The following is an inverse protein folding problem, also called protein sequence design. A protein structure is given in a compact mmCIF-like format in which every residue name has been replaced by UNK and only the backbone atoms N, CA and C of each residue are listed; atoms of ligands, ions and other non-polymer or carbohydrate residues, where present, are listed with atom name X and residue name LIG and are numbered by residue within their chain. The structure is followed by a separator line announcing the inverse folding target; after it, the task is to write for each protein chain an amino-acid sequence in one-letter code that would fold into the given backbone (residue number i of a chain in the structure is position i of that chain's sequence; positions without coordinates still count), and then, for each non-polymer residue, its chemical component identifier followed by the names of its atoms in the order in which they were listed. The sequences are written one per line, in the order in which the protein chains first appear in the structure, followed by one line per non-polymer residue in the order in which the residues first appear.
data_IF_249758519196
#
_entry.id   IF_249758519196
#
_cell.length_a   1.000
_cell.length_b   1.000
_cell.length_c   1.000
_cell.angle_alpha   90.00
_cell.angle_beta   90.00
_cell.angle_gamma   90.00
#
_symmetry.space_group_name_H-M   'P 1'
#
loop_
_entity.id
_entity.type
_entity.pdbx_description
1 polymer ?
#
# COMPACT_ATOMS: atom_id res chain seq x y z
N UNK A 1 24.85 1.70 -2.61
CA UNK A 1 23.26 1.50 -1.90
C UNK A 1 22.06 1.41 -2.93
N UNK A 2 21.34 0.37 -2.77
CA UNK A 2 20.26 0.32 -3.66
C UNK A 2 18.75 1.00 -3.46
N UNK A 3 18.01 1.27 -4.30
CA UNK A 3 16.65 1.83 -4.14
C UNK A 3 15.98 1.15 -3.24
N UNK A 4 16.19 -0.35 -3.01
CA UNK A 4 15.32 -1.02 -2.28
C UNK A 4 15.90 -0.93 -0.85
N UNK A 5 16.83 -0.95 -1.05
CA UNK A 5 17.68 -0.39 1.36
C UNK A 5 17.07 0.40 1.41
N UNK A 6 16.80 1.74 0.53
CA UNK A 6 16.03 2.99 0.89
C UNK A 6 14.58 3.08 1.20
N UNK A 7 13.95 2.09 0.50
CA UNK A 7 12.66 1.66 0.79
C UNK A 7 12.06 1.04 1.95
N UNK A 8 13.12 0.30 2.17
CA UNK A 8 13.47 -0.92 3.06
C UNK A 8 13.07 -0.36 4.61
N UNK A 9 14.34 0.86 4.46
CA UNK A 9 14.51 1.30 5.96
C UNK A 9 13.44 2.39 6.21
N UNK A 10 12.68 3.21 5.09
CA UNK A 10 11.67 3.98 5.07
C UNK A 10 10.37 3.26 5.54
N UNK A 11 9.77 1.99 4.62
CA UNK A 11 9.18 0.95 5.61
C UNK A 11 8.97 0.59 7.22
N UNK A 12 10.83 0.44 7.45
CA UNK A 12 10.85 0.35 8.61
C UNK A 12 10.38 1.39 9.76
N UNK A 13 10.82 2.59 9.24
CA UNK A 13 10.27 3.83 10.00
C UNK A 13 9.06 3.78 9.91
N UNK A 14 8.35 3.92 9.10
CA UNK A 14 7.02 4.13 8.93
C UNK A 14 5.59 3.08 9.66
N UNK A 15 6.56 1.94 9.62
CA UNK A 15 5.67 0.94 10.92
C UNK A 15 5.82 0.64 11.87
N UNK A 16 6.85 1.39 12.56
CA UNK A 16 7.39 1.55 13.45
C UNK A 16 8.55 0.34 14.22
N UNK A 17 9.13 0.12 13.12
CA UNK A 17 9.60 -1.28 13.53
C UNK A 17 11.19 -0.56 13.72
N UNK A 18 11.96 0.01 13.61
CA UNK A 18 13.27 1.27 13.84
C UNK A 18 12.69 2.69 13.73
N UNK A 19 13.32 3.54 14.74
CA UNK A 19 13.64 4.73 14.66
C UNK A 19 14.13 5.13 13.73
N UNK A 20 13.90 6.31 13.67
CA UNK A 20 14.28 6.98 12.26
C UNK A 20 16.06 7.29 12.44
N UNK A 21 15.85 7.84 13.77
CA UNK A 21 17.67 8.12 13.85
C UNK A 21 18.62 6.92 13.65
N UNK A 22 17.93 5.45 13.93
CA UNK A 22 18.74 4.49 13.66
C UNK A 22 18.66 4.35 12.38
N UNK A 23 17.76 4.18 11.97
CA UNK A 23 17.34 3.62 10.11
C UNK A 23 18.32 5.13 9.47
N UNK A 24 18.65 5.99 9.83
CA UNK A 24 19.97 7.26 9.32
C UNK A 24 21.04 6.56 9.57
N UNK A 25 21.40 5.54 10.83
CA UNK A 25 22.69 5.79 11.05
C UNK A 25 23.20 4.64 10.54
N UNK A 26 22.22 3.25 10.28
CA UNK A 26 22.38 2.26 9.20
C UNK A 26 22.82 2.14 7.95
N UNK A 27 21.57 3.47 7.62
CA UNK A 27 22.14 3.62 6.15
C UNK A 27 23.43 4.40 5.78
N UNK A 28 23.90 5.38 6.83
CA UNK A 28 25.66 5.70 6.77
C UNK A 28 26.50 4.69 6.99
N UNK A 29 26.19 3.85 7.44
CA UNK A 29 26.97 2.37 8.12
C UNK A 29 27.17 1.81 6.76
N UNK A 30 25.94 1.14 6.01
CA UNK A 30 25.35 0.34 4.76
C UNK A 30 26.50 1.31 3.41
N UNK A 31 26.54 3.06 3.11
CA UNK A 31 26.97 3.61 2.44
C UNK A 31 28.80 2.76 2.70
N UNK A 32 29.01 3.37 3.78
CA UNK A 32 30.28 3.32 3.75
C UNK A 32 31.07 2.02 4.48
N UNK A 33 30.82 1.14 4.32
CA UNK A 33 30.57 -0.51 4.10
C UNK A 33 30.72 -1.01 2.86
N UNK A 34 30.14 -0.55 2.00
CA UNK A 34 29.57 -0.87 1.18
C UNK A 34 28.54 -2.09 0.72
N UNK A 35 28.02 -2.50 2.06
CA UNK A 35 27.37 -3.63 2.69
C UNK A 35 25.54 -3.77 2.53
N UNK A 36 25.03 -4.92 2.35
CA UNK A 36 23.66 -4.78 2.00
C UNK A 36 22.86 -4.23 3.83
N UNK A 37 22.02 -3.18 3.48
CA UNK A 37 21.13 -2.91 4.36
C UNK A 37 20.79 -3.52 5.43
N UNK A 38 20.30 -4.84 5.29
CA UNK A 38 19.45 -5.88 5.73
C UNK A 38 20.71 -7.03 6.27
N UNK A 39 21.83 -6.98 5.98
CA UNK A 39 23.05 -8.05 6.66
C UNK A 39 23.11 -6.60 7.61
N UNK A 40 23.34 -5.55 8.13
CA UNK A 40 23.59 -4.76 9.19
C UNK A 40 22.27 -4.88 10.16
N UNK A 41 21.23 -4.83 9.28
CA UNK A 41 20.23 -4.51 10.44
C UNK A 41 19.90 -6.00 10.92
N UNK A 42 20.34 -7.42 10.63
CA UNK A 42 20.88 -8.67 11.40
C UNK A 42 21.68 -8.54 12.28
N UNK A 43 22.72 -8.17 11.82
CA UNK A 43 24.02 -8.54 13.08
C UNK A 43 24.18 -7.21 13.99
N UNK A 44 23.17 -6.47 14.13
CA UNK A 44 23.12 -5.49 15.33
C UNK A 44 22.19 -6.22 16.03
N UNK A 45 21.00 -7.09 15.36
CA UNK A 45 19.52 -7.48 16.26
C UNK A 45 18.97 -6.35 16.22
N UNK A 46 19.16 -5.59 15.13
CA UNK A 46 17.82 -4.67 15.17
C UNK A 46 16.17 -5.09 14.66
N UNK A 47 16.75 -5.97 14.04
CA UNK A 47 15.51 -6.64 13.52
C UNK A 47 15.96 -7.85 13.53
N UNK A 48 14.97 -8.96 13.58
CA UNK A 48 14.96 -10.40 13.71
C UNK A 48 14.24 -10.48 11.73
N UNK A 49 14.87 -11.60 11.53
CA UNK A 49 14.90 -12.12 10.13
C UNK A 49 13.16 -12.13 9.59
N UNK A 50 12.50 -12.95 10.31
CA UNK A 50 11.13 -12.46 10.51
C UNK A 50 10.85 -10.97 10.18
N UNK A 51 11.09 -9.85 10.50
CA UNK A 51 10.82 -8.76 10.71
C UNK A 51 11.19 -8.08 8.70
N UNK A 52 12.31 -8.19 8.35
CA UNK A 52 13.42 -8.06 7.46
C UNK A 52 12.25 -8.75 6.79
N UNK A 53 11.71 -10.01 5.86
CA UNK A 53 10.92 -10.77 5.34
C UNK A 53 9.85 -10.07 5.30
N UNK A 54 9.12 -9.74 6.53
CA UNK A 54 7.83 -8.69 6.08
C UNK A 54 7.63 -7.10 5.61
N UNK A 55 8.96 -6.68 5.69
CA UNK A 55 9.55 -5.69 5.20
C UNK A 55 9.34 -5.54 3.59
N UNK A 56 10.83 -6.53 3.37
CA UNK A 56 11.09 -7.39 1.72
C UNK A 56 9.14 -7.28 1.02
N UNK A 57 8.06 -7.77 1.51
CA UNK A 57 7.00 -7.99 0.91
C UNK A 57 6.36 -6.59 1.32
N UNK A 58 6.65 -5.41 1.49
CA UNK A 58 6.09 -4.07 1.73
C UNK A 58 6.40 -3.52 0.67
N UNK A 59 7.98 -3.58 0.55
CA UNK A 59 8.36 -3.11 -0.41
C UNK A 59 8.76 -3.48 -2.05
N UNK A 60 8.02 -4.62 -2.14
CA UNK A 60 7.83 -5.55 -3.11
C UNK A 60 6.22 -5.01 -3.87
N UNK A 61 5.51 -4.72 -2.69
CA UNK A 61 3.94 -4.52 -2.89
C UNK A 61 4.00 -2.69 -3.34
N UNK A 62 4.77 -2.04 -2.87
CA UNK A 62 5.20 -0.14 -3.10
C UNK A 62 5.80 -0.65 -4.43
N UNK A 63 6.73 -1.05 -4.83
CA UNK A 63 7.10 -1.08 -6.20
C UNK A 63 6.14 -1.44 -7.24
N UNK A 64 5.57 -2.39 -7.06
CA UNK A 64 4.61 -2.96 -7.81
C UNK A 64 3.61 -2.35 -8.19
N UNK A 65 2.60 -1.37 -7.19
CA UNK A 65 1.99 -0.73 -7.26
C UNK A 65 2.16 0.61 -7.54
N UNK A 66 3.35 0.83 -7.70
CA UNK A 66 3.64 2.32 -9.05
C UNK A 66 3.45 1.95 -10.38
N UNK A 67 3.90 0.21 -10.34
CA UNK A 67 4.14 0.19 -11.83
C UNK A 67 2.83 -0.15 -12.12
N UNK A 68 2.10 -1.05 -11.65
CA UNK A 68 0.40 -1.05 -11.78
C UNK A 68 -0.61 0.65 -12.28
N UNK A 69 -0.10 1.32 -11.13
CA UNK A 69 -0.66 2.73 -11.04
C UNK A 69 -0.12 3.35 -12.81
N UNK A 70 0.90 2.85 -13.30
CA UNK A 70 1.60 3.90 -14.71
C UNK A 70 0.88 2.83 -15.78
N UNK A 71 0.48 1.30 -15.29
CA UNK A 71 -0.12 0.56 -16.05
C UNK A 71 -1.86 1.13 -16.30
N UNK A 72 -2.19 1.22 -15.20
CA UNK A 72 -3.56 1.76 -15.15
C UNK A 72 -3.87 2.87 -16.53
N UNK A 73 -3.11 3.93 -16.05
CA UNK A 73 -3.04 5.14 -17.00
C UNK A 73 -3.45 4.94 -18.15
N UNK A 74 -1.78 3.78 -19.02
CA UNK A 74 -1.55 3.39 -20.43
C UNK A 74 -3.38 2.59 -20.63
N UNK A 75 -3.64 1.72 -19.81
CA UNK A 75 -4.96 1.09 -20.36
C UNK A 75 -5.91 2.08 -20.56
N UNK A 76 -6.41 2.68 -19.39
CA UNK A 76 -7.53 3.90 -20.06
C UNK A 76 -6.91 4.69 -20.89
N UNK A 77 -5.98 4.90 -21.12
CA UNK A 77 -5.38 6.14 -22.67
C UNK A 77 -5.63 4.97 -23.71
N UNK A 78 -5.21 3.90 -23.71
CA UNK A 78 -5.53 2.79 -24.85
C UNK A 78 -7.77 2.73 -24.81
N UNK A 79 -7.85 3.22 -24.24
CA UNK A 79 -9.63 2.98 -24.50
C UNK A 79 -10.19 1.45 -23.64
N UNK A 80 -9.34 0.49 -23.17
CA UNK A 80 -9.20 -0.69 -22.77
C UNK A 80 -10.10 -1.16 -21.96
N UNK A 81 -10.14 -0.09 -20.59
CA UNK A 81 -10.90 -0.38 -19.38
C UNK A 81 -10.90 1.90 -18.92
N UNK A 82 -12.25 1.62 -18.20
CA UNK A 82 -12.53 2.73 -17.83
C UNK A 82 -11.77 3.22 -16.70
N UNK A 83 -11.72 4.42 -16.50
CA UNK A 83 -10.92 5.00 -14.96
C UNK A 83 -11.78 4.57 -13.97
N UNK A 84 -12.92 4.02 -13.45
CA UNK A 84 -13.69 3.72 -12.95
C UNK A 84 -13.21 2.06 -12.55
N UNK A 85 -13.57 1.21 -13.87
CA UNK A 85 -12.75 0.11 -13.53
C UNK A 85 -11.20 -0.08 -13.02
N UNK A 86 -10.38 0.76 -13.51
CA UNK A 86 -9.23 0.87 -13.14
C UNK A 86 -8.83 1.45 -11.87
N UNK A 87 -9.76 2.19 -11.01
CA UNK A 87 -9.54 2.69 -9.50
C UNK A 87 -9.99 1.41 -8.69
N UNK A 88 -11.61 0.88 -9.09
CA UNK A 88 -11.40 -0.56 -8.26
C UNK A 88 -10.81 -1.85 -8.54
N UNK A 89 -10.19 -1.92 -9.18
CA UNK A 89 -8.69 -3.00 -9.96
C UNK A 89 -7.84 -2.27 -8.29
N UNK A 90 -7.67 -1.04 -8.72
CA UNK A 90 -6.60 -0.74 -7.55
C UNK A 90 -6.87 -0.95 -6.33
N UNK A 91 -7.96 -0.54 -5.76
CA UNK A 91 -8.41 -0.48 -4.47
C UNK A 91 -8.64 -2.10 -4.48
N UNK A 92 -9.22 -3.22 -5.03
CA UNK A 92 -9.18 -4.64 -4.72
C UNK A 92 -7.63 -4.98 -4.34
N UNK A 93 -6.91 -4.72 -4.95
CA UNK A 93 -5.22 -4.60 -4.72
C UNK A 93 -4.93 -4.58 -3.63
N UNK A 94 -5.41 -3.38 -3.08
CA UNK A 94 -4.82 -2.99 -1.91
C UNK A 94 -5.78 -3.96 -0.73
N UNK A 95 -7.13 -3.84 -0.95
CA UNK A 95 -7.79 -4.55 0.37
C UNK A 95 -6.63 -6.23 0.53
N UNK A 96 -6.79 -6.96 -0.57
CA UNK A 96 -5.76 -8.13 -0.79
C UNK A 96 -4.32 -8.22 -0.15
N UNK A 97 -3.75 -7.32 -0.16
CA UNK A 97 -2.25 -6.94 0.19
C UNK A 97 -2.75 -6.75 1.49
N UNK A 98 -3.60 -6.22 2.64
CA UNK A 98 -3.85 -5.32 3.63
C UNK A 98 -4.11 -6.63 4.18
N UNK A 99 -5.05 -7.29 3.64
CA UNK A 99 -5.78 -8.85 4.51
C UNK A 99 -4.75 -9.97 4.53
N UNK A 100 -3.88 -10.21 3.43
CA UNK A 100 -2.98 -11.33 2.69
C UNK A 100 -1.82 -11.18 2.56
N UNK A 101 -1.40 -10.16 2.56
CA UNK A 101 0.17 -9.65 2.26
C UNK A 101 0.38 -10.57 1.27
N UNK A 102 -0.64 -10.81 0.23
CA UNK A 102 -0.20 -10.93 -1.14
C UNK A 102 0.09 -10.28 -2.00
N UNK A 103 1.06 -9.95 -3.12
CA UNK A 103 1.20 -9.18 -3.96
C UNK A 103 0.58 -9.43 -5.17
N UNK A 104 -0.84 -8.78 -5.90
CA UNK A 104 -1.50 -9.52 -7.05
C UNK A 104 -1.50 -8.10 -7.78
N UNK A 105 -1.07 -8.55 -9.35
CA UNK A 105 -0.86 -7.46 -10.43
C UNK A 105 -2.03 -6.53 -10.89
N UNK A 106 -2.32 -5.53 -11.21
CA UNK A 106 -3.56 -4.92 -11.71
C UNK A 106 -4.18 -5.64 -12.95
N UNK A 107 -3.12 -6.06 -14.09
CA UNK A 107 -3.51 -6.79 -15.01
C UNK A 107 -4.34 -8.33 -14.97
N UNK A 108 -4.03 -9.06 -13.81
CA UNK A 108 -4.56 -10.38 -13.56
C UNK A 108 -6.21 -10.26 -13.05
N UNK A 109 -5.86 -9.18 -12.59
CA UNK A 109 -7.22 -8.26 -10.75
C UNK A 109 -8.35 -8.29 -12.55
N UNK A 110 -7.94 -7.53 -13.39
CA UNK A 110 -8.99 -6.80 -14.64
C UNK A 110 -8.96 -8.25 -15.48
N UNK A 111 -8.43 -9.14 -15.59
CA UNK A 111 -8.66 -10.46 -16.43
C UNK A 111 -9.43 -11.46 -15.84
N UNK A 112 -9.26 -11.73 -14.65
CA UNK A 112 -10.12 -12.18 -13.90
C UNK A 112 -11.69 -11.90 -13.76
N UNK A 113 -12.09 -10.59 -13.82
CA UNK A 113 -13.34 -9.93 -14.01
C UNK A 113 -13.59 -9.59 -15.39
N UNK A 114 -13.27 -10.54 -16.28
CA UNK A 114 -13.19 -10.14 -18.13
C UNK A 114 -13.39 -8.92 -18.58
N UNK A 115 -12.55 -7.55 -17.69
CA UNK A 115 -12.46 -6.42 -18.36
C UNK A 115 -10.96 -6.34 -19.34
N UNK A 116 -10.39 -7.24 -19.35
CA UNK A 116 -9.38 -7.41 -20.07
C UNK A 116 -8.99 -8.71 -20.72
N UNK A 117 -8.43 -8.69 -21.85
CA UNK A 117 -8.32 -10.37 -21.95
C UNK A 117 -6.64 -10.20 -21.80
N UNK A 118 -6.28 -11.19 -21.97
CA UNK A 118 -4.77 -11.68 -21.65
C UNK A 118 -3.47 -11.52 -23.09
N UNK A 119 -4.05 -11.00 -23.66
CA UNK A 119 -3.34 -10.09 -25.62
C UNK A 119 -2.93 -8.88 -25.10
N UNK A 120 -4.63 -8.27 -24.23
CA UNK A 120 -4.39 -7.19 -24.01
C UNK A 120 -3.41 -6.88 -22.87
N UNK A 121 -3.42 -7.44 -21.87
CA UNK A 121 -1.90 -7.09 -21.02
C UNK A 121 -1.17 -7.64 -21.35
N UNK A 122 -0.91 -8.65 -22.13
CA UNK A 122 0.62 -8.69 -22.85
C UNK A 122 1.14 -7.29 -24.13
N UNK A 123 -0.21 -6.71 -24.65
CA UNK A 123 0.70 -5.93 -25.58
C UNK A 123 0.97 -4.70 -24.55
N UNK A 124 -0.07 -4.36 -23.22
CA UNK A 124 -0.03 -3.45 -22.60
C UNK A 124 1.10 -3.41 -21.57
N UNK A 125 2.08 -4.40 -21.20
CA UNK A 125 2.84 -4.68 -20.59
C UNK A 125 4.43 -4.57 -21.80
N UNK A 126 4.18 -4.90 -22.90
CA UNK A 126 5.43 -4.61 -24.00
C UNK A 126 5.59 -3.32 -24.01
N UNK A 127 4.28 -2.38 -24.02
CA UNK A 127 4.57 -0.87 -24.52
C UNK A 127 5.01 -0.45 -23.32
N UNK A 128 4.58 -1.08 -22.20
CA UNK A 128 5.48 -0.06 -21.02
C UNK A 128 7.35 -0.41 -20.66
N UNK A 129 7.46 -0.85 -21.56
CA UNK A 129 8.85 -1.47 -21.47
C UNK A 129 9.48 -2.46 -20.97
N UNK A 130 8.53 -4.14 -20.68
CA UNK A 130 9.19 -4.91 -20.51
C UNK A 130 10.20 -5.06 -20.93
N UNK A 131 11.73 -5.32 -19.80
CA UNK A 131 12.62 -6.18 -19.93
C UNK A 131 12.01 -7.30 -19.31
N UNK A 132 11.53 -7.96 -20.40
CA UNK A 132 10.62 -9.22 -20.05
C UNK A 132 10.73 -10.22 -18.46
N UNK A 133 10.03 -10.03 -17.62
CA UNK A 133 10.52 -11.38 -16.13
C UNK A 133 10.32 -11.77 -16.73
N UNK A 134 11.29 -13.05 -16.71
CA UNK A 134 10.86 -14.45 -17.66
C UNK A 134 9.75 -15.18 -16.91
N UNK A 135 8.43 -15.48 -17.11
CA UNK A 135 7.35 -16.11 -17.05
C UNK A 135 7.69 -17.56 -16.56
N UNK A 136 8.93 -17.93 -16.34
CA UNK A 136 9.25 -19.14 -15.68
C UNK A 136 9.13 -19.53 -13.95
N UNK A 137 9.12 -18.55 -13.67
CA UNK A 137 9.17 -18.22 -11.94
C UNK A 137 7.88 -18.32 -11.55
N UNK A 138 6.52 -18.48 -12.38
CA UNK A 138 5.36 -19.00 -11.90
C UNK A 138 4.80 -20.16 -12.47
N UNK A 139 5.42 -21.08 -12.74
CA UNK A 139 5.15 -22.43 -12.67
C UNK A 139 5.92 -23.47 -11.93
N UNK A 140 5.21 -23.96 -11.58
CA UNK A 140 6.07 -25.33 -10.58
C UNK A 140 6.32 -24.66 -9.18
N UNK A 141 5.35 -24.04 -8.13
CA UNK A 141 5.64 -25.40 -6.74
C UNK A 141 4.29 -26.08 -6.75
N UNK A 142 4.38 -26.97 -7.74
CA UNK A 142 3.34 -28.43 -7.84
C UNK A 142 4.74 -29.11 -7.44
N UNK A 143 4.80 -28.82 -5.98
CA UNK A 143 5.52 -30.35 -5.04
C UNK A 143 4.74 -31.52 -5.71
N UNK A 144 5.30 -32.00 -6.04
CA UNK A 144 5.01 -33.98 -5.68
C UNK A 144 4.38 -33.97 -4.78
N UNK A 145 2.70 -34.62 -5.32
CA UNK A 145 2.02 -35.04 -4.25
C UNK A 145 2.03 -36.55 -4.33
N UNK A 146 2.20 -36.69 -3.33
CA UNK A 146 2.37 -38.66 -3.89
C UNK A 146 1.08 -39.31 -4.28
N UNK A 147 1.24 -39.87 -5.35
CA UNK A 147 0.10 -40.92 -5.96
C UNK A 147 -0.87 -41.29 -5.11
N UNK A 148 -2.07 -40.05 -5.40
CA UNK A 148 -3.85 -40.65 -5.69
C UNK A 148 -4.50 -42.02 -5.62
N UNK A 149 -3.51 -42.76 -5.28
CA UNK A 149 -4.02 -44.17 -5.87
C UNK A 149 -4.13 -45.02 -4.44
N UNK A 150 -3.37 -44.19 -2.99
CA UNK A 150 -3.80 -44.98 -1.64
C UNK A 150 -4.98 -44.25 -1.20
N UNK A 151 -5.39 -43.14 -1.04
CA UNK A 151 -6.20 -42.48 -0.20
C UNK A 151 -7.91 -42.96 -0.65
N UNK A 152 -8.15 -43.68 -1.55
CA UNK A 152 -9.86 -43.80 -2.22
C UNK A 152 -9.97 -45.10 -1.13
N UNK A 153 -9.54 -45.63 -0.59
CA UNK A 153 -9.43 -46.98 0.36
C UNK A 153 -10.09 -47.02 2.00
N UNK A 154 -9.72 -45.53 2.10
CA UNK A 154 -10.26 -45.21 3.90
C UNK A 154 -11.83 -44.50 4.05
N UNK A 155 -12.06 -43.59 2.68
CA UNK A 155 -13.34 -42.76 2.85
C UNK A 155 -14.40 -43.09 2.94
N UNK A 156 -14.87 -45.05 2.94
CA UNK A 156 -16.15 -45.32 3.21
C UNK A 156 -17.08 -45.50 4.60
N UNK A 157 -16.03 -45.01 5.58
CA UNK A 157 -16.25 -45.36 6.78
C UNK A 157 -17.19 -44.50 7.98
N UNK A 158 -17.09 -43.21 7.77
CA UNK A 158 -17.41 -42.18 8.21
C UNK A 158 -18.59 -41.16 7.54
N UNK A 159 -19.59 -42.05 7.78
CA UNK A 159 -20.67 -41.25 7.28
C UNK A 159 -21.38 -40.25 9.03
N UNK A 160 -20.70 -39.44 8.73
CA UNK A 160 -20.82 -38.17 10.00
C UNK A 160 -22.80 -37.82 9.99
N UNK A 161 -22.49 -37.08 10.93
CA UNK A 161 -24.44 -37.35 11.90
C UNK A 161 -25.16 -36.27 10.24
N UNK A 162 -26.21 -37.25 10.25
CA UNK A 162 -27.33 -36.60 8.96
C UNK A 162 -27.45 -35.40 9.85
N UNK A 163 -27.28 -34.43 8.83
CA UNK A 163 -27.74 -32.81 8.97
C UNK A 163 -29.11 -32.77 8.74
N UNK A 164 -29.90 -32.51 9.91
CA UNK A 164 -30.80 -32.44 9.95
C UNK A 164 -31.23 -31.25 9.13
N UNK A 165 -32.65 -31.19 8.81
CA UNK A 165 -33.03 -30.20 7.82
C UNK A 165 -33.34 -28.96 9.01
N UNK A 166 -32.71 -28.70 10.36
CA UNK A 166 -33.21 -27.58 11.32
C UNK A 166 -31.68 -27.26 11.22
N UNK A 167 -30.98 -27.90 11.20
CA UNK A 167 -29.04 -27.06 10.59
C UNK A 167 -29.12 -26.33 9.47
N UNK A 168 -30.02 -27.24 8.25
CA UNK A 168 -30.43 -25.72 7.46
C UNK A 168 -30.95 -24.49 7.61
N UNK A 169 -31.72 -24.37 8.08
CA UNK A 169 -32.56 -23.30 8.78
C UNK A 169 -31.40 -22.28 9.83
N UNK A 170 -30.62 -22.96 10.56
CA UNK A 170 -29.79 -22.10 11.25
C UNK A 170 -28.54 -21.57 10.88
N UNK A 171 -28.18 -22.58 9.76
CA UNK A 171 -27.27 -21.84 8.17
C UNK A 171 -28.39 -20.46 7.92
N UNK A 172 -29.14 -20.59 7.61
CA UNK A 172 -29.99 -19.65 6.98
C UNK A 172 -30.03 -18.48 7.44
N UNK A 173 -30.44 -18.56 9.19
CA UNK A 173 -30.04 -17.38 10.03
C UNK A 173 -28.87 -16.70 10.57
N UNK A 174 -28.25 -17.56 10.56
CA UNK A 174 -26.55 -17.20 10.42
C UNK A 174 -26.22 -16.15 9.29
N UNK A 175 -26.71 -16.75 8.02
CA UNK A 175 -26.00 -15.75 6.55
C UNK A 175 -27.19 -14.59 6.88
N UNK A 176 -28.52 -14.38 7.22
CA UNK A 176 -29.25 -13.08 7.00
C UNK A 176 -28.67 -12.43 8.08
N UNK A 177 -28.19 -12.50 9.30
CA UNK A 177 -27.54 -11.87 10.37
C UNK A 177 -26.07 -11.73 10.00
N UNK A 178 -25.69 -12.34 9.44
CA UNK A 178 -23.89 -11.76 8.83
C UNK A 178 -23.91 -10.09 7.78
N UNK A 179 -25.10 -10.39 6.47
CA UNK A 179 -25.98 -9.86 6.09
C UNK A 179 -26.17 -8.72 6.06
N UNK A 180 -27.39 -8.43 7.53
CA UNK A 180 -27.85 -7.38 8.16
C UNK A 180 -26.59 -6.73 9.15
N UNK A 181 -25.49 -7.33 9.33
CA UNK A 181 -23.96 -6.55 9.85
C UNK A 181 -23.10 -6.17 8.59
N UNK A 182 -23.33 -6.19 7.90
CA UNK A 182 -22.84 -5.68 6.49
C UNK A 182 -23.36 -4.57 6.03
N UNK A 183 -25.02 -4.33 6.06
CA UNK A 183 -25.48 -3.49 5.63
C UNK A 183 -25.72 -2.49 6.46
N UNK A 184 -25.73 -2.46 8.28
CA UNK A 184 -25.00 -2.03 9.37
C UNK A 184 -23.64 -0.92 9.10
N UNK A 185 -23.11 -1.74 8.71
CA UNK A 185 -21.46 -1.75 8.33
C UNK A 185 -21.47 -0.75 6.94
N UNK A 186 -21.87 -1.08 6.22
CA UNK A 186 -22.49 0.25 4.82
C UNK A 186 -22.73 1.62 5.17
N UNK A 187 -23.81 1.34 6.07
CA UNK A 187 -24.56 2.58 6.81
C UNK A 187 -23.47 3.35 7.74
N UNK A 188 -23.17 2.66 8.14
CA UNK A 188 -21.87 3.41 9.06
C UNK A 188 -20.75 4.22 8.24
N UNK A 189 -20.52 3.27 7.02
CA UNK A 189 -19.75 3.95 6.37
C UNK A 189 -19.73 4.65 5.11
N UNK A 190 -21.19 5.29 5.34
CA UNK A 190 -21.81 6.17 4.57
C UNK A 190 -22.11 7.56 5.27
N UNK A 191 -22.17 7.41 6.55
CA UNK A 191 -22.25 8.18 7.98
C UNK A 191 -20.36 8.83 8.37
N UNK A 192 -20.33 9.81 7.73
CA UNK A 192 -19.57 10.64 8.49
C UNK A 192 -17.81 10.42 9.03
N UNK A 193 -17.39 11.32 7.80
CA UNK A 193 -16.47 12.08 8.37
C UNK A 193 -15.23 11.24 9.73
N UNK A 194 -14.43 10.40 9.18
CA UNK A 194 -12.96 10.33 9.47
C UNK A 194 -11.74 10.03 8.90
N UNK A 195 -10.84 11.33 9.12
CA UNK A 195 -9.58 10.96 8.58
C UNK A 195 -9.06 10.81 7.01
N UNK A 196 -9.92 12.10 6.31
CA UNK A 196 -8.99 12.80 4.84
C UNK A 196 -7.29 13.01 5.30
N UNK A 197 -6.78 12.03 4.77
CA UNK A 197 -4.67 12.79 5.32
C UNK A 197 -4.81 14.33 4.76
N UNK A 198 -4.63 14.76 5.82
CA UNK A 198 -4.12 16.62 5.62
C UNK A 198 -3.55 16.91 4.44
N UNK A 199 -2.72 15.80 4.12
CA UNK A 199 -2.18 16.10 2.37
C UNK A 199 -3.06 16.28 1.29
N UNK A 200 -4.19 15.18 1.64
CA UNK A 200 -5.20 15.23 0.60
C UNK A 200 -6.26 16.20 0.36
N UNK A 201 -6.31 16.81 1.88
CA UNK A 201 -7.38 18.26 1.82
C UNK A 201 -6.67 19.14 0.95
N UNK A 202 -5.34 19.55 1.32
CA UNK A 202 -4.23 20.79 0.69
C UNK A 202 -4.12 19.99 -1.11
N UNK A 203 -3.94 19.01 -1.31
CA UNK A 203 -4.48 18.64 -2.75
C UNK A 203 -5.15 18.97 -3.50
N UNK A 204 -6.43 18.78 -3.17
CA UNK A 204 -7.50 19.26 -3.68
C UNK A 204 -8.05 20.58 -3.45
N UNK A 205 -7.69 21.13 -2.47
CA UNK A 205 -7.89 22.42 -2.32
C UNK A 205 -7.19 23.14 -3.60
N UNK A 206 -5.68 22.97 -3.71
CA UNK A 206 -5.07 23.49 -5.01
C UNK A 206 -5.42 23.16 -5.89
N UNK A 207 -5.71 21.99 -6.29
CA UNK A 207 -6.83 21.64 -7.59
C UNK A 207 -7.91 22.20 -7.81
N UNK A 208 -9.15 22.45 -6.66
CA UNK A 208 -9.73 23.91 -6.84
C UNK A 208 -9.19 25.19 -6.82
N UNK A 209 -8.57 25.71 -6.42
CA UNK A 209 -7.67 27.02 -6.54
C UNK A 209 -7.54 27.32 -8.11
N UNK A 210 -6.79 26.00 -8.88
CA UNK A 210 -6.06 26.08 -10.23
C UNK A 210 -7.59 26.34 -11.64
N UNK A 211 -8.01 25.22 -10.66
CA UNK A 211 -9.50 25.61 -11.62
C UNK A 211 -10.72 26.48 -11.82
N UNK A 212 -10.81 27.22 -10.55
CA UNK A 212 -11.49 28.46 -10.10
C UNK A 212 -10.63 29.77 -11.10
N UNK A 213 -9.51 29.49 -10.58
CA UNK A 213 -8.23 30.21 -11.62
C UNK A 213 -8.74 30.42 -13.37
N UNK A 214 -8.75 29.15 -13.55
CA UNK A 214 -9.23 28.98 -15.19
C UNK A 214 -10.63 29.08 -15.33
N UNK A 215 -11.32 29.49 -14.50
CA UNK A 215 -12.84 29.61 -14.83
C UNK A 215 -13.03 30.93 -15.18
N UNK A 216 -12.18 31.50 -14.07
CA UNK A 216 -12.31 33.12 -14.17
C UNK A 216 -11.92 33.91 -15.06
N UNK A 217 -10.57 33.20 -16.14
CA UNK A 217 -10.59 33.99 -17.44
C UNK A 217 -9.30 34.89 -16.95
N UNK A 218 -8.79 34.18 -16.44
CA UNK A 218 -7.10 35.27 -16.15
C UNK A 218 -5.87 34.86 -17.15
N UNK A 219 -6.38 35.03 -18.06
CA UNK A 219 -5.02 34.64 -19.10
C UNK A 219 -3.55 35.21 -18.77
N UNK A 220 -3.18 35.32 -17.54
CA UNK A 220 -1.62 36.05 -17.63
C UNK A 220 -1.13 34.69 -15.85
N UNK A 221 -1.53 33.65 -16.54
CA UNK A 221 -1.06 32.49 -15.36
C UNK A 221 0.39 31.75 -15.75
N UNK A 222 1.33 32.52 -16.34
CA UNK A 222 3.01 32.27 -16.73
C UNK A 222 3.95 33.52 -16.15
N UNK A 223 3.51 34.37 -15.43
CA UNK A 223 4.35 35.41 -14.77
C UNK A 223 4.26 34.87 -13.34
N UNK A 224 5.68 34.48 -13.01
CA UNK A 224 6.56 34.25 -11.65
C UNK A 224 5.82 35.19 -10.96
N UNK A 225 5.39 35.26 -9.19
CA UNK A 225 4.85 36.54 -8.32
C UNK A 225 5.93 37.10 -8.02
N UNK A 226 5.82 38.31 -8.33
CA UNK A 226 6.39 39.87 -7.66
C UNK A 226 7.04 39.56 -6.49
N UNK A 227 8.08 39.71 -6.49
CA UNK A 227 8.69 39.61 -5.31
C UNK A 227 8.87 39.99 -4.05
N UNK A 228 8.12 40.98 -4.24
CA UNK A 228 7.06 42.41 -3.28
C UNK A 228 5.87 42.02 -2.72
N UNK A 229 5.45 40.72 -2.51
CA UNK A 229 4.36 40.23 -2.01
C UNK A 229 4.64 38.97 -1.22
N UNK A 230 5.90 38.89 -0.48
CA UNK A 230 5.99 38.02 0.29
C UNK A 230 5.46 38.31 1.93
N UNK A 231 4.29 37.87 2.59
CA UNK A 231 3.56 38.07 3.46
C UNK A 231 5.16 38.63 4.77
N UNK A 232 5.51 39.40 5.44
CA UNK A 232 6.69 39.56 6.40
C UNK A 232 5.92 38.95 7.66
N UNK A 233 6.75 36.95 7.30
CA UNK A 233 6.80 36.46 8.63
C UNK A 233 7.59 36.99 9.79
N UNK A 234 6.35 37.42 10.59
CA UNK A 234 6.35 37.62 11.97
C UNK A 234 7.63 37.21 12.95
N UNK A 235 8.38 37.33 12.75
CA UNK A 235 9.41 36.74 14.01
C UNK A 235 8.49 36.88 15.13
N UNK A 236 7.80 36.19 15.70
CA UNK A 236 8.05 35.92 17.44
C UNK A 236 9.56 35.54 18.10
N UNK A 237 10.25 36.46 18.36
CA UNK A 237 11.65 36.30 19.50
C UNK A 237 10.58 36.07 20.68
N UNK A 238 10.40 34.61 20.99
CA UNK A 238 10.77 33.99 22.58
C UNK A 238 11.60 34.79 23.19
N UNK A 239 11.49 35.59 24.01
CA UNK A 239 12.38 36.17 25.49
C UNK A 239 12.26 35.26 26.24
N UNK A 240 13.22 34.02 26.23
CA UNK A 240 14.16 33.43 26.71
C UNK A 240 14.32 33.77 28.46
N UNK A 241 13.23 34.28 29.14
CA UNK A 241 13.14 35.07 30.68
C UNK A 241 14.26 33.75 31.11
N UNK A 242 15.98 34.55 31.85
CA UNK A 242 16.71 33.83 32.35
C UNK A 242 16.54 34.24 33.64
N UNK A 243 15.51 33.75 34.54
CA UNK A 243 15.91 34.34 35.83
C UNK A 243 16.30 33.52 36.84
N UNK A 244 17.51 33.83 36.76
CA UNK A 244 18.36 33.86 38.10
C UNK A 244 17.95 33.68 39.23
N UNK A 245 17.97 32.36 40.05
CA UNK A 245 17.78 32.15 41.29
C UNK A 245 18.73 30.96 41.56
N UNK A 246 19.94 31.53 42.27
CA UNK A 246 20.49 30.95 42.91
C UNK A 246 20.83 31.80 44.26
N UNK A 247 19.92 31.00 45.04
CA UNK A 247 20.37 31.01 46.77
C UNK A 247 21.49 30.27 47.21
N UNK A 248 22.28 31.25 47.87
CA UNK A 248 23.44 31.01 48.62
C UNK A 248 22.88 30.94 50.32
N UNK A 249 23.19 29.87 50.95
CA UNK A 249 22.73 29.56 52.22
C UNK A 249 22.67 28.49 52.61
N UNK A 250 23.51 27.68 53.54
CA UNK A 250 23.35 27.02 54.63
C UNK A 250 24.76 25.99 54.45
N UNK A 251 25.30 26.03 55.35
CA UNK A 251 26.50 25.30 56.26
C UNK A 251 28.24 25.23 55.49
#
# INVERSE_FOLDING_TARGET
MGRSDRELLRIGVERGYLEAEVAARVRREAERRGRPVESLLLERRLLSARRIRRLRVHVRYRHMRKADKRYAVLAISEGLVSEAQARAGLRHQRRVFERERTCVRLGSVLIDRGLLDVEQDRALRSKLGGRRVPSEAVRKVEGDTPSSAATLALHEQSMGPRVTASSYAQIEEAVRRVEALRAMAQDLSCSDNVGADADSANEIENALAVLARRRLGAADADAPPSPAQRPRRRVQKKTTGLLRIFRQGAA
#
